data_IF_708985100818
#
_entry.id   IF_708985100818
#
_cell.length_a   1.000
_cell.length_b   1.000
_cell.length_c   1.000
_cell.angle_alpha   90.00
_cell.angle_beta   90.00
_cell.angle_gamma   90.00
#
_symmetry.space_group_name_H-M   'P 1'
#
loop_
_entity.id
_entity.type
_entity.pdbx_description
1 polymer ?
#
# COMPACT_ATOMS: atom_id res chain seq x y z
N UNK A 1 31.21 -13.93 1.19
CA UNK A 1 29.98 -14.64 0.35
C UNK A 1 28.35 -13.73 0.87
N UNK A 2 28.49 -13.03 0.44
CA UNK A 2 26.95 -12.07 0.77
C UNK A 2 25.89 -13.07 0.37
N UNK A 3 24.57 -13.26 1.49
CA UNK A 3 24.02 -13.91 0.81
C UNK A 3 23.11 -13.47 0.45
N UNK A 4 22.15 -13.75 -1.26
CA UNK A 4 21.62 -13.39 -2.04
C UNK A 4 20.17 -13.36 -1.22
N UNK A 5 19.57 -13.18 0.23
CA UNK A 5 18.39 -13.45 0.12
C UNK A 5 17.79 -12.42 1.67
N UNK A 6 18.60 -11.13 1.36
CA UNK A 6 18.19 -10.19 2.35
C UNK A 6 16.82 -9.30 1.54
N UNK A 7 15.47 -10.68 1.80
CA UNK A 7 14.69 -9.85 1.29
C UNK A 7 13.62 -9.35 2.98
N UNK A 8 13.92 -8.94 3.85
CA UNK A 8 13.21 -8.57 4.67
C UNK A 8 14.42 -7.74 6.01
N UNK A 9 13.89 -6.28 6.21
CA UNK A 9 14.54 -5.89 7.00
C UNK A 9 14.88 -6.47 8.68
N UNK A 10 14.10 -8.06 9.03
CA UNK A 10 13.99 -8.37 10.52
C UNK A 10 15.57 -9.24 10.09
N UNK A 11 15.97 -9.62 9.37
CA UNK A 11 17.10 -10.39 8.71
C UNK A 11 18.45 -9.91 9.38
N UNK A 12 18.34 -8.59 9.25
CA UNK A 12 20.01 -7.52 9.89
C UNK A 12 19.56 -7.12 10.79
N UNK A 13 19.98 -7.89 11.74
CA UNK A 13 20.46 -6.83 13.61
C UNK A 13 21.62 -6.76 14.02
N UNK A 14 21.73 -5.94 14.38
CA UNK A 14 22.63 -5.51 15.17
C UNK A 14 23.35 -6.43 16.53
N UNK A 15 23.53 -7.66 16.81
CA UNK A 15 23.95 -8.48 17.87
C UNK A 15 23.67 -7.89 19.07
N UNK A 16 23.23 -8.47 20.60
CA UNK A 16 22.79 -8.40 21.47
C UNK A 16 24.36 -7.56 22.35
N UNK A 17 24.44 -6.55 23.18
CA UNK A 17 25.45 -5.70 23.34
C UNK A 17 26.60 -7.21 23.56
N UNK A 18 26.61 -7.71 24.93
CA UNK A 18 26.95 -8.43 25.62
C UNK A 18 27.87 -9.68 24.72
N UNK A 19 27.31 -10.23 23.01
CA UNK A 19 27.49 -10.94 22.44
C UNK A 19 28.99 -9.96 21.42
N UNK A 20 27.89 -8.19 21.06
CA UNK A 20 29.23 -7.74 20.36
C UNK A 20 30.33 -7.21 21.67
N UNK A 21 30.45 -7.24 22.18
CA UNK A 21 31.28 -7.06 23.02
C UNK A 21 32.44 -8.04 23.33
N UNK A 22 32.15 -9.66 23.66
CA UNK A 22 32.84 -11.12 23.18
C UNK A 22 33.36 -10.79 21.95
N UNK A 23 32.72 -9.86 21.18
CA UNK A 23 33.89 -10.35 19.36
C UNK A 23 34.56 -9.27 18.95
N UNK A 24 34.02 -7.88 19.76
CA UNK A 24 35.09 -6.40 19.62
C UNK A 24 36.61 -7.33 20.73
N UNK A 25 36.08 -7.73 21.67
CA UNK A 25 37.56 -8.25 22.62
C UNK A 25 37.92 -9.11 21.79
N UNK A 26 37.46 -10.55 21.34
CA UNK A 26 38.47 -11.11 20.66
C UNK A 26 39.05 -10.70 19.48
N UNK A 27 38.42 -10.11 18.09
CA UNK A 27 38.94 -9.13 17.44
C UNK A 27 40.19 -8.32 17.51
N UNK A 28 40.35 -7.32 18.65
CA UNK A 28 41.60 -6.83 19.32
C UNK A 28 42.53 -7.53 19.72
N UNK A 29 41.97 -8.72 20.66
CA UNK A 29 43.28 -9.88 20.97
C UNK A 29 43.76 -10.21 19.77
N UNK A 30 43.16 -10.57 18.81
CA UNK A 30 44.12 -11.46 17.46
C UNK A 30 43.95 -10.35 16.35
N UNK A 31 44.10 -9.15 16.74
CA UNK A 31 44.52 -8.25 15.55
C UNK A 31 43.96 -7.66 14.40
N UNK A 32 42.69 -8.11 14.77
CA UNK A 32 41.44 -7.91 13.33
C UNK A 32 40.66 -6.27 13.67
N UNK A 33 40.78 -5.42 12.52
CA UNK A 33 40.39 -3.93 12.81
C UNK A 33 39.00 -4.39 12.49
N UNK A 34 38.37 -4.75 13.17
CA UNK A 34 36.91 -4.73 13.34
C UNK A 34 35.93 -4.93 14.75
N UNK A 35 35.09 -4.00 14.61
CA UNK A 35 34.13 -3.97 16.19
C UNK A 35 34.51 -2.79 16.40
N UNK A 36 34.72 -1.76 15.30
CA UNK A 36 35.57 -0.33 16.47
C UNK A 36 34.95 0.74 17.04
N UNK A 37 33.75 0.39 16.04
CA UNK A 37 32.14 1.51 16.73
C UNK A 37 31.64 0.84 17.72
N UNK A 38 31.13 2.04 18.66
CA UNK A 38 30.43 1.78 20.34
C UNK A 38 29.02 1.12 19.63
N UNK A 39 29.00 -0.16 19.97
CA UNK A 39 27.88 -0.75 19.91
C UNK A 39 25.95 0.13 20.04
N UNK A 40 25.86 1.16 20.38
CA UNK A 40 25.23 2.13 20.85
C UNK A 40 24.98 2.63 19.41
N UNK A 41 26.01 3.30 18.72
CA UNK A 41 26.15 4.36 17.25
C UNK A 41 25.34 3.04 16.35
N UNK A 42 26.20 1.59 16.79
CA UNK A 42 25.22 0.72 15.03
C UNK A 42 23.85 0.14 15.52
N UNK A 43 23.28 0.64 17.16
CA UNK A 43 21.54 0.57 17.22
C UNK A 43 21.15 1.60 16.70
N UNK A 44 21.70 2.95 16.92
CA UNK A 44 20.91 4.15 16.44
C UNK A 44 20.96 4.40 14.84
N UNK A 45 22.18 3.68 13.85
CA UNK A 45 22.49 3.33 12.57
C UNK A 45 21.11 2.61 12.66
N UNK A 46 21.03 1.78 12.69
CA UNK A 46 19.94 0.18 12.07
C UNK A 46 18.86 1.21 12.81
N UNK A 47 18.19 1.99 13.70
CA UNK A 47 17.04 1.90 13.99
C UNK A 47 16.47 3.32 12.97
N UNK A 48 17.62 4.12 12.68
CA UNK A 48 17.54 5.28 11.62
C UNK A 48 17.40 4.42 10.35
N UNK A 49 18.32 3.51 9.73
CA UNK A 49 17.70 2.83 8.21
C UNK A 49 16.54 2.19 8.02
N UNK A 50 16.26 1.52 9.46
CA UNK A 50 14.60 0.81 9.58
C UNK A 50 13.59 1.95 9.37
N UNK A 51 13.68 3.14 10.51
CA UNK A 51 12.66 3.98 9.89
C UNK A 51 12.67 4.57 8.39
N UNK A 52 13.79 5.02 7.65
CA UNK A 52 13.80 5.32 6.15
C UNK A 52 12.68 3.89 5.57
N UNK A 53 13.81 2.71 6.03
CA UNK A 53 13.33 1.53 4.90
C UNK A 53 11.33 1.47 5.34
N UNK A 54 10.87 1.51 6.43
CA UNK A 54 9.77 1.78 6.70
C UNK A 54 8.98 3.02 6.11
N UNK A 55 9.26 3.91 5.38
CA UNK A 55 8.30 4.92 4.96
C UNK A 55 8.25 4.58 3.31
N UNK A 56 9.38 3.76 2.85
CA UNK A 56 9.76 3.80 1.82
C UNK A 56 9.14 2.23 1.43
N UNK A 57 8.77 1.44 2.53
CA UNK A 57 8.31 -0.17 2.28
C UNK A 57 6.89 0.01 1.63
N UNK A 58 6.18 -0.59 0.66
CA UNK A 58 5.23 -0.62 -0.13
C UNK A 58 4.05 -0.99 1.04
N UNK A 59 3.39 0.03 1.16
CA UNK A 59 2.21 -0.34 2.39
C UNK A 59 1.43 -1.76 1.87
N UNK A 60 1.18 -2.50 2.91
CA UNK A 60 0.44 -3.31 3.22
C UNK A 60 -0.42 -3.73 4.47
N UNK A 61 -1.93 -3.03 4.16
CA UNK A 61 -2.49 -3.10 5.96
C UNK A 61 -3.20 -4.46 5.65
N UNK A 62 -3.10 -5.48 6.63
CA UNK A 62 -3.97 -6.20 6.55
C UNK A 62 -4.72 -6.27 7.88
N UNK A 63 -5.72 -5.76 7.67
CA UNK A 63 -7.25 -5.39 9.02
C UNK A 63 -7.47 -6.28 9.53
N UNK A 64 -7.45 -8.03 9.15
CA UNK A 64 -8.15 -8.84 9.70
C UNK A 64 -6.59 -10.29 9.68
N UNK A 65 -6.23 -10.74 10.93
CA UNK A 65 -5.59 -11.96 11.20
C UNK A 65 -5.55 -12.82 10.42
N UNK A 66 -6.54 -13.22 9.68
CA UNK A 66 -7.09 -14.14 8.91
C UNK A 66 -7.19 -14.18 7.55
N UNK A 67 -6.30 -12.74 6.66
CA UNK A 67 -6.65 -12.62 5.38
C UNK A 67 -5.74 -13.75 4.62
N UNK A 68 -6.66 -14.28 3.78
CA UNK A 68 -5.75 -15.37 3.08
C UNK A 68 -6.44 -14.85 1.35
N UNK A 69 -5.97 -15.29 0.31
CA UNK A 69 -5.65 -15.11 -0.89
C UNK A 69 -7.12 -14.97 -1.82
N UNK A 70 -8.06 -15.79 -1.09
CA UNK A 70 -9.87 -15.90 -1.32
C UNK A 70 -10.71 -14.81 -0.86
N UNK A 71 -11.42 -14.11 -1.87
CA UNK A 71 -11.84 -12.59 -1.09
C UNK A 71 -13.43 -13.31 -1.61
N UNK A 72 -14.57 -13.18 -0.11
CA UNK A 72 -15.70 -13.17 -0.59
C UNK A 72 -16.43 -11.93 -0.27
N UNK A 73 -16.78 -11.54 -1.97
CA UNK A 73 -17.90 -10.34 -1.81
C UNK A 73 -19.10 -11.34 -2.32
N UNK A 74 -20.25 -9.97 -1.91
CA UNK A 74 -21.37 -10.27 -2.51
C UNK A 74 -21.66 -9.30 -4.08
N UNK A 75 -22.54 -9.84 -4.40
CA UNK A 75 -22.79 -8.84 -5.60
C UNK A 75 -23.33 -7.77 -5.71
N UNK A 76 -22.48 -6.94 -6.72
CA UNK A 76 -23.14 -5.42 -6.69
C UNK A 76 -24.83 -4.98 -6.43
N UNK A 77 -25.24 -4.55 -5.15
CA UNK A 77 -26.42 -4.26 -5.05
C UNK A 77 -27.62 -3.95 -6.12
N UNK A 78 -28.74 -4.50 -5.99
CA UNK A 78 -29.64 -3.55 -7.03
C UNK A 78 -29.50 -1.90 -6.97
N UNK A 79 -29.14 -1.53 -5.86
CA UNK A 79 -29.44 -0.30 -5.99
C UNK A 79 -27.89 0.90 -6.33
N UNK A 80 -26.66 -0.08 -6.44
CA UNK A 80 -25.43 0.14 -6.82
C UNK A 80 -25.36 -0.21 -8.27
N UNK A 81 -25.92 -0.81 -8.96
CA UNK A 81 -26.31 -1.33 -10.02
C UNK A 81 -27.54 -0.26 -11.12
N UNK A 82 -27.82 0.22 -10.64
CA UNK A 82 -28.76 1.47 -11.19
C UNK A 82 -28.08 2.50 -11.26
N UNK A 83 -26.96 2.89 -10.44
CA UNK A 83 -25.93 3.74 -10.43
C UNK A 83 -25.10 3.64 -11.67
N UNK A 84 -24.91 1.86 -11.90
CA UNK A 84 -23.59 2.10 -12.93
C UNK A 84 -23.92 1.70 -14.62
N UNK A 85 -25.45 2.45 -14.63
CA UNK A 85 -25.58 2.23 -15.91
C UNK A 85 -25.49 0.54 -16.48
N UNK A 86 -25.61 1.11 -17.80
CA UNK A 86 -25.63 -0.96 -18.69
C UNK A 86 -24.45 -1.75 -18.62
N UNK A 87 -23.59 -0.91 -17.52
CA UNK A 87 -22.29 -1.55 -17.49
C UNK A 87 -22.60 -3.31 -17.18
N UNK A 88 -22.18 -4.13 -17.81
CA UNK A 88 -22.73 -5.27 -18.30
C UNK A 88 -21.84 -6.04 -16.72
N UNK A 89 -20.70 -5.86 -16.09
CA UNK A 89 -20.09 -6.24 -15.03
C UNK A 89 -19.84 -5.30 -13.67
N UNK A 90 -20.74 -4.14 -13.28
CA UNK A 90 -20.00 -3.49 -12.05
C UNK A 90 -19.37 -4.24 -11.10
N UNK A 91 -18.39 -3.64 -10.69
CA UNK A 91 -17.36 -4.45 -9.67
C UNK A 91 -18.03 -3.79 -8.30
N UNK A 92 -18.57 -4.53 -7.04
CA UNK A 92 -18.64 -4.17 -5.90
C UNK A 92 -17.40 -3.02 -5.61
N UNK A 93 -17.90 -2.23 -5.13
CA UNK A 93 -17.74 -1.10 -4.18
C UNK A 93 -16.48 -1.58 -2.71
N UNK A 94 -17.04 -2.39 -2.23
CA UNK A 94 -16.32 -3.15 -0.98
C UNK A 94 -14.88 -4.06 -1.52
N UNK A 95 -15.31 -4.34 -2.55
CA UNK A 95 -13.55 -5.20 -3.58
C UNK A 95 -13.18 -4.22 -3.70
N UNK A 96 -13.30 -3.21 -4.40
CA UNK A 96 -12.21 -2.41 -4.84
C UNK A 96 -11.98 -1.73 -3.24
N UNK A 97 -12.05 -1.21 -2.55
CA UNK A 97 -11.85 -0.37 -1.13
C UNK A 97 -11.06 -1.31 -0.29
N UNK A 98 -11.36 -2.78 -0.45
CA UNK A 98 -10.56 -3.45 0.39
C UNK A 98 -9.29 -3.44 -0.78
N UNK A 99 -8.81 -3.58 -1.57
CA UNK A 99 -7.62 -3.80 -2.52
C UNK A 99 -6.92 -2.21 -2.14
N UNK A 100 -7.79 -1.39 -2.28
CA UNK A 100 -6.97 -0.09 -2.03
C UNK A 100 -6.58 0.18 -0.76
N UNK A 101 -7.30 0.16 0.31
CA UNK A 101 -7.35 -0.05 1.80
C UNK A 101 -5.81 -0.94 2.36
N UNK A 102 -5.69 -1.97 1.34
CA UNK A 102 -4.65 -2.90 1.79
C UNK A 102 -3.05 -2.42 1.00
N UNK A 103 -3.33 -1.17 0.20
CA UNK A 103 -2.40 -1.75 -1.05
C UNK A 103 -2.08 0.52 -0.78
N UNK A 104 -2.81 1.11 -0.26
CA UNK A 104 -2.47 2.43 -0.33
C UNK A 104 -2.74 3.01 1.31
N UNK A 105 -1.97 4.12 1.55
CA UNK A 105 -2.37 4.91 2.79
C UNK A 105 -3.08 6.27 2.21
N UNK A 106 -4.22 6.81 2.97
CA UNK A 106 -4.90 7.72 3.06
C UNK A 106 -3.88 9.22 2.09
N UNK A 107 -4.76 9.83 1.58
CA UNK A 107 -4.19 11.10 0.49
C UNK A 107 -3.54 10.47 0.05
N UNK A 108 -2.86 9.43 -0.62
CA UNK A 108 -2.26 8.36 -1.75
C UNK A 108 -2.37 8.40 -3.36
N UNK A 109 -2.10 8.48 -3.87
CA UNK A 109 -2.45 8.41 -5.20
C UNK A 109 -2.96 6.80 -5.95
N UNK A 110 -4.02 6.48 -6.52
CA UNK A 110 -4.34 5.10 -7.45
C UNK A 110 -4.88 5.29 -8.45
N UNK A 111 -4.52 4.47 -9.33
CA UNK A 111 -4.36 4.76 -11.43
C UNK A 111 -5.38 3.49 -11.08
N UNK A 112 -6.24 3.34 -12.63
CA UNK A 112 -6.95 2.70 -12.84
C UNK A 112 -7.37 2.98 -14.19
N UNK A 113 -6.97 2.11 -14.98
CA UNK A 113 -6.86 2.31 -16.50
C UNK A 113 -8.09 2.09 -17.40
N UNK A 114 -8.42 1.37 -16.37
CA UNK A 114 -9.90 0.85 -17.06
C UNK A 114 -11.19 1.08 -16.21
N UNK A 115 -11.93 2.30 -16.06
CA UNK A 115 -12.72 2.64 -15.12
C UNK A 115 -13.96 2.01 -15.22
N UNK A 116 -14.76 1.52 -16.25
CA UNK A 116 -15.80 0.99 -16.41
C UNK A 116 -16.89 2.15 -15.78
N UNK A 117 -17.78 1.35 -15.32
CA UNK A 117 -18.66 2.03 -14.15
C UNK A 117 -18.11 3.29 -13.12
N UNK A 118 -16.74 2.94 -13.06
CA UNK A 118 -15.99 3.71 -11.80
C UNK A 118 -15.99 3.43 -10.12
N UNK A 119 -16.24 2.60 -10.04
CA UNK A 119 -15.98 1.59 -8.89
C UNK A 119 -14.95 1.84 -8.04
N UNK A 120 -13.60 1.74 -8.88
CA UNK A 120 -12.40 2.29 -8.13
C UNK A 120 -12.40 4.18 -7.70
N UNK A 121 -13.19 4.71 -8.56
CA UNK A 121 -13.56 6.07 -7.88
C UNK A 121 -14.40 6.57 -6.76
N UNK A 122 -14.84 5.74 -6.61
CA UNK A 122 -16.21 6.12 -5.45
C UNK A 122 -15.42 5.52 -4.32
N UNK A 123 -14.45 4.14 -4.22
CA UNK A 123 -13.74 3.83 -3.23
C UNK A 123 -12.91 4.29 -2.80
N UNK A 124 -12.16 4.88 -3.54
CA UNK A 124 -10.98 6.04 -3.32
C UNK A 124 -12.04 7.44 -2.80
N UNK A 125 -12.71 7.33 -3.09
CA UNK A 125 -13.61 8.82 -2.67
C UNK A 125 -14.02 8.10 -1.28
N UNK A 126 -14.39 7.20 -0.96
CA UNK A 126 -14.92 6.23 0.35
C UNK A 126 -14.05 6.64 1.36
N UNK A 127 -12.44 6.42 0.87
CA UNK A 127 -11.21 6.25 1.67
C UNK A 127 -9.96 7.36 1.85
N UNK A 128 -10.54 8.54 0.93
CA UNK A 128 -9.74 9.93 1.15
C UNK A 128 -8.57 9.33 0.07
N UNK A 129 -8.24 8.90 -1.17
CA UNK A 129 -7.19 8.58 -1.82
C UNK A 129 -7.91 9.46 -3.09
N UNK A 130 -6.55 9.96 -3.69
CA UNK A 130 -6.89 10.69 -5.15
C UNK A 130 -7.02 9.67 -6.26
N UNK A 131 -8.14 9.57 -7.36
CA UNK A 131 -7.88 8.66 -8.21
C UNK A 131 -7.92 8.67 -9.10
N UNK A 132 -7.13 8.68 -10.25
CA UNK A 132 -6.78 9.14 -11.95
C UNK A 132 -7.23 7.75 -12.36
N UNK A 133 -7.63 8.12 -13.18
CA UNK A 133 -8.97 6.92 -14.04
C UNK A 133 -8.80 7.22 -15.43
N UNK A 134 -8.85 6.35 -16.09
CA UNK A 134 -8.87 6.33 -17.73
C UNK A 134 -10.04 5.41 -17.82
N UNK A 135 -10.92 5.88 -19.22
CA UNK A 135 -11.90 4.86 -19.88
C UNK A 135 -11.84 5.58 -21.15
N UNK A 136 -12.06 4.25 -21.77
CA UNK A 136 -11.94 4.61 -23.37
C UNK A 136 -13.47 4.98 -23.83
N UNK A 137 -14.80 4.46 -23.31
CA UNK A 137 -15.68 4.59 -24.08
C UNK A 137 -16.38 5.49 -23.08
N UNK A 138 -16.99 6.88 -24.38
CA UNK A 138 -17.71 8.24 -23.39
C UNK A 138 -18.56 7.93 -22.84
N UNK A 139 -19.45 6.83 -22.82
CA UNK A 139 -20.66 6.47 -22.43
C UNK A 139 -20.26 6.28 -20.84
N UNK A 140 -19.24 5.40 -20.73
CA UNK A 140 -18.90 4.90 -19.58
C UNK A 140 -18.34 6.22 -18.68
N UNK A 141 -17.17 7.05 -19.58
CA UNK A 141 -17.04 8.61 -18.78
C UNK A 141 -18.25 9.60 -18.45
N UNK A 142 -19.20 8.97 -18.61
CA UNK A 142 -20.82 9.86 -18.65
C UNK A 142 -21.39 9.27 -16.98
N UNK A 143 -20.86 8.18 -17.33
CA UNK A 143 -21.86 7.43 -15.97
C UNK A 143 -20.87 7.39 -15.22
N UNK A 144 -19.31 7.74 -14.90
CA UNK A 144 -18.46 7.20 -14.27
C UNK A 144 -18.67 9.34 -13.54
N UNK A 145 -18.74 10.07 -13.86
CA UNK A 145 -19.18 11.84 -13.33
C UNK A 145 -20.35 11.47 -12.90
N UNK A 146 -20.94 11.00 -13.89
CA UNK A 146 -22.72 11.22 -12.89
C UNK A 146 -22.52 10.55 -11.38
N UNK A 147 -22.21 9.30 -11.35
CA UNK A 147 -21.91 8.42 -10.20
C UNK A 147 -21.55 9.10 -9.34
N UNK A 148 -20.39 9.69 -9.62
CA UNK A 148 -19.22 10.67 -8.38
C UNK A 148 -20.00 11.63 -8.09
N UNK A 149 -20.51 12.49 -8.94
CA UNK A 149 -21.79 13.86 -8.70
C UNK A 149 -22.60 13.36 -7.45
N UNK A 150 -23.23 12.66 -8.28
CA UNK A 150 -24.53 11.62 -7.10
C UNK A 150 -24.00 11.09 -6.13
N UNK A 151 -22.74 10.28 -5.87
CA UNK A 151 -22.21 10.13 -4.53
C UNK A 151 -21.91 11.60 -3.52
N UNK A 152 -21.03 12.15 -4.22
CA UNK A 152 -20.45 13.09 -3.15
C UNK A 152 -21.37 14.62 -2.96
N UNK A 153 -22.25 14.93 -4.17
CA UNK A 153 -23.04 15.84 -3.92
C UNK A 153 -22.52 17.15 -4.69
N UNK A 154 -21.25 17.01 -5.25
CA UNK A 154 -20.40 18.30 -6.32
C UNK A 154 -20.64 18.03 -7.24
N UNK A 155 -20.02 18.87 -8.20
CA UNK A 155 -19.90 19.25 -9.84
C UNK A 155 -18.41 18.63 -10.26
N UNK A 156 -18.49 17.87 -10.86
CA UNK A 156 -17.15 17.46 -12.47
C UNK A 156 -17.05 18.74 -12.97
N UNK A 157 -15.58 19.28 -13.13
CA UNK A 157 -15.40 20.16 -13.61
C UNK A 157 -14.56 19.76 -15.29
N UNK A 158 -15.35 20.07 -16.42
CA UNK A 158 -14.58 19.96 -17.79
C UNK A 158 -12.89 20.43 -17.94
N UNK A 159 -11.73 20.26 -17.52
CA UNK A 159 -10.75 21.00 -18.37
C UNK A 159 -10.64 21.23 -19.47
N UNK A 160 -10.26 22.03 -20.14
CA UNK A 160 -9.99 22.06 -21.63
C UNK A 160 -8.18 22.03 -21.81
#
# INVERSE_FOLDING_TARGET
>A
MVADHWTTTDQWRVPPEDVYLKWAKWAKENGIKAFLRPHKELVEEQDKIKKEYEKERTYFDNCHDNMNDVWHFERTSSVERELCGEHATPKPIALCSRAIKSSSRENESVLDVFGGSGSTLIACEQLDRTCYMMELDPKYCDVIIKRWETFTGEKAVKIN
#
